data_IF_439362503781
#
_entry.id   IF_439362503781
#
_cell.length_a   1.000
_cell.length_b   1.000
_cell.length_c   1.000
_cell.angle_alpha   90.00
_cell.angle_beta   90.00
_cell.angle_gamma   90.00
#
_symmetry.space_group_name_H-M   'P 1'
#
loop_
_entity.id
_entity.type
_entity.pdbx_description
1 polymer ?
#
# COMPACT_ATOMS: atom_id res chain seq x y z
N UNK A 1 59.53 16.26 8.38
CA UNK A 1 58.42 15.98 7.45
C UNK A 1 57.11 15.90 7.55
N UNK A 2 56.00 16.91 7.00
CA UNK A 2 55.07 16.62 7.24
C UNK A 2 53.90 15.39 6.15
N UNK A 3 53.71 14.67 7.31
CA UNK A 3 52.70 13.55 6.87
C UNK A 3 51.06 13.96 6.02
N UNK A 4 51.29 14.07 5.20
CA UNK A 4 49.82 14.23 4.10
C UNK A 4 48.86 13.34 5.37
N UNK A 5 47.63 13.69 5.22
CA UNK A 5 46.53 13.22 5.67
C UNK A 5 45.81 12.08 4.32
N UNK A 6 45.59 11.34 4.08
CA UNK A 6 44.59 10.24 3.27
C UNK A 6 43.67 10.78 3.31
N UNK A 7 42.88 11.37 2.33
CA UNK A 7 41.43 11.67 2.57
C UNK A 7 40.76 10.28 1.64
N UNK A 8 39.89 8.96 2.10
CA UNK A 8 39.28 8.59 1.78
C UNK A 8 38.24 8.92 1.40
N UNK A 9 37.83 9.07 -0.02
CA UNK A 9 36.72 9.82 -0.56
C UNK A 9 35.30 8.41 -0.35
N UNK A 10 34.38 9.18 0.50
CA UNK A 10 32.92 8.79 1.25
C UNK A 10 32.15 9.95 1.48
N UNK A 11 31.58 10.30 0.65
CA UNK A 11 30.64 11.55 1.20
C UNK A 11 29.71 10.80 1.81
N UNK A 12 29.31 12.26 3.07
CA UNK A 12 28.17 12.11 3.97
C UNK A 12 27.16 11.99 3.49
N UNK A 13 26.41 10.78 3.56
CA UNK A 13 25.17 10.70 3.37
C UNK A 13 24.24 9.72 2.05
N UNK A 14 25.29 8.71 1.66
CA UNK A 14 25.16 7.65 1.12
C UNK A 14 25.64 6.43 2.46
N UNK A 15 24.59 6.18 3.06
CA UNK A 15 24.55 4.99 3.95
C UNK A 15 24.19 3.45 2.67
N UNK A 16 25.50 3.27 2.37
CA UNK A 16 25.42 1.99 1.45
C UNK A 16 24.69 0.81 2.66
N UNK A 17 23.71 0.24 2.66
CA UNK A 17 22.67 -0.86 3.05
C UNK A 17 23.59 -1.31 3.79
N UNK A 18 24.00 -1.70 4.95
CA UNK A 18 24.61 -2.38 5.62
C UNK A 18 24.17 -3.87 4.86
N UNK A 19 25.46 -4.47 4.10
CA UNK A 19 25.92 -5.63 3.84
C UNK A 19 25.86 -6.31 5.13
N UNK A 20 25.03 -7.52 5.30
CA UNK A 20 24.80 -7.97 6.72
C UNK A 20 25.66 -9.36 6.15
N UNK A 21 27.07 -9.57 6.87
CA UNK A 21 27.14 -11.24 5.82
C UNK A 21 26.64 -11.94 6.32
N UNK A 22 25.82 -12.55 8.00
CA UNK A 22 24.99 -13.07 7.84
C UNK A 22 23.38 -12.87 7.44
N UNK A 23 23.41 -12.07 6.48
CA UNK A 23 21.85 -11.90 6.18
C UNK A 23 22.08 -13.10 4.57
N UNK A 24 21.03 -14.22 5.39
CA UNK A 24 20.61 -15.56 4.58
C UNK A 24 20.67 -14.99 2.81
N UNK A 25 21.14 -15.05 2.09
CA UNK A 25 21.05 -14.96 0.76
C UNK A 25 19.87 -15.35 -0.28
N UNK A 26 18.41 -14.29 -0.17
CA UNK A 26 17.33 -14.69 -0.42
C UNK A 26 17.47 -15.03 -1.90
N UNK A 27 17.28 -16.21 -2.22
CA UNK A 27 17.31 -16.95 -3.78
C UNK A 27 15.86 -16.37 -4.32
N UNK A 28 16.32 -15.70 -5.81
CA UNK A 28 14.50 -15.11 -6.17
C UNK A 28 14.02 -16.69 -6.70
N UNK A 29 12.69 -16.69 -6.82
CA UNK A 29 11.88 -17.65 -7.44
C UNK A 29 13.02 -18.01 -8.54
N UNK A 30 12.96 -19.43 -8.73
CA UNK A 30 13.46 -20.16 -9.91
C UNK A 30 12.79 -19.85 -10.94
N UNK A 31 11.37 -20.28 -11.11
CA UNK A 31 10.40 -20.36 -11.71
C UNK A 31 9.61 -18.88 -12.71
N UNK A 32 9.70 -18.67 -13.55
CA UNK A 32 9.13 -17.39 -14.74
C UNK A 32 7.49 -17.97 -14.48
N UNK A 33 6.84 -16.41 -14.33
CA UNK A 33 5.42 -16.45 -14.59
C UNK A 33 5.09 -16.72 -16.13
N UNK A 34 4.29 -17.55 -16.39
CA UNK A 34 3.30 -17.93 -17.63
C UNK A 34 3.37 -15.95 -18.42
N UNK A 35 3.64 -16.09 -19.62
CA UNK A 35 3.35 -15.15 -20.62
C UNK A 35 1.84 -14.79 -20.27
N UNK A 36 1.27 -13.48 -20.60
CA UNK A 36 -0.33 -13.23 -20.51
C UNK A 36 -0.90 -12.68 -19.47
N UNK A 37 -2.28 -12.44 -19.40
CA UNK A 37 -2.64 -11.84 -18.41
C UNK A 37 -3.11 -12.72 -16.81
N UNK A 38 -2.56 -12.44 -15.78
CA UNK A 38 -3.01 -13.49 -14.97
C UNK A 38 -4.24 -13.54 -14.97
N UNK A 39 -4.62 -15.21 -14.84
CA UNK A 39 -5.86 -15.56 -14.23
C UNK A 39 -6.62 -14.56 -13.23
N UNK A 40 -7.59 -13.94 -12.98
CA UNK A 40 -8.43 -13.44 -11.91
C UNK A 40 -8.31 -14.76 -10.76
N UNK A 41 -7.19 -14.98 -10.08
CA UNK A 41 -7.57 -15.68 -8.64
C UNK A 41 -7.74 -14.53 -7.79
N UNK A 42 -8.88 -15.20 -7.01
CA UNK A 42 -9.37 -14.87 -5.71
C UNK A 42 -8.31 -14.10 -5.35
N UNK A 43 -7.77 -12.62 -4.91
CA UNK A 43 -7.13 -11.49 -4.42
C UNK A 43 -6.65 -12.16 -2.81
N UNK A 44 -5.98 -12.44 -2.48
CA UNK A 44 -5.84 -13.02 -1.05
C UNK A 44 -6.37 -11.40 -0.12
N UNK A 45 -7.22 -11.17 0.54
CA UNK A 45 -7.90 -10.12 1.06
C UNK A 45 -6.68 -9.95 2.16
N UNK A 46 -5.77 -8.79 1.87
CA UNK A 46 -4.97 -8.32 3.52
C UNK A 46 -6.07 -7.92 4.59
N UNK A 47 -5.05 -8.52 5.48
CA UNK A 47 -5.74 -8.63 6.74
C UNK A 47 -6.43 -7.17 7.49
N UNK A 48 -6.04 -6.04 6.71
CA UNK A 48 -5.92 -4.90 6.89
C UNK A 48 -7.07 -3.69 6.14
N UNK A 49 -7.67 -4.61 5.56
CA UNK A 49 -9.21 -4.15 4.43
C UNK A 49 -10.10 -3.88 5.47
N UNK A 50 -10.13 -2.68 5.91
CA UNK A 50 -10.98 -1.88 6.69
C UNK A 50 -12.24 -1.24 5.20
N UNK A 51 -13.11 -2.26 5.38
CA UNK A 51 -14.25 -2.13 4.44
C UNK A 51 -14.93 -0.69 4.32
N UNK A 52 -14.69 0.33 4.32
CA UNK A 52 -15.28 1.61 4.15
C UNK A 52 -16.83 1.71 3.84
N UNK A 53 -17.39 1.35 4.80
CA UNK A 53 -19.22 1.52 4.99
C UNK A 53 -19.39 2.68 4.28
N UNK A 54 -20.61 2.88 2.99
CA UNK A 54 -20.28 3.64 2.27
C UNK A 54 -21.80 4.69 3.27
N UNK A 55 -21.47 5.14 3.09
CA UNK A 55 -22.69 6.66 3.77
C UNK A 55 -23.82 7.30 2.38
N UNK A 56 -25.21 6.79 3.01
CA UNK A 56 -25.86 6.92 1.56
C UNK A 56 -25.93 9.02 1.42
N UNK A 57 -26.05 8.68 0.20
CA UNK A 57 -26.45 10.34 -0.43
C UNK A 57 -27.72 10.81 -0.01
N UNK A 58 -28.76 10.08 0.14
CA UNK A 58 -29.80 9.87 -0.10
C UNK A 58 -30.87 10.16 1.43
N UNK A 59 -30.36 9.00 2.43
CA UNK A 59 -30.75 9.15 3.73
C UNK A 59 -29.86 9.55 4.57
N UNK A 60 -28.65 9.87 4.33
CA UNK A 60 -27.31 9.83 5.23
C UNK A 60 -26.78 8.62 6.09
N UNK A 61 -27.50 7.94 6.07
CA UNK A 61 -27.40 6.76 6.82
C UNK A 61 -25.87 5.69 6.17
N UNK A 62 -25.66 4.87 7.53
CA UNK A 62 -24.21 4.04 6.95
C UNK A 62 -24.75 2.71 6.03
N UNK A 63 -23.93 1.94 5.61
CA UNK A 63 -24.03 0.79 5.23
C UNK A 63 -24.53 -0.08 3.77
N UNK A 64 -25.04 1.33 3.39
CA UNK A 64 -25.71 1.43 1.79
C UNK A 64 -25.60 2.06 0.40
N UNK A 65 -25.30 2.28 -0.65
CA UNK A 65 -25.39 3.44 -1.45
C UNK A 65 -27.15 4.24 -1.97
N UNK A 66 -27.25 5.10 -2.07
CA UNK A 66 -27.70 5.71 -3.45
C UNK A 66 -28.75 4.68 -4.12
N UNK A 67 -27.98 4.09 -4.31
CA UNK A 67 -28.57 2.66 -5.90
C UNK A 67 -29.67 1.61 -4.51
N UNK A 68 -29.14 1.60 -3.98
CA UNK A 68 -29.52 0.21 -3.05
C UNK A 68 -30.33 0.82 -1.90
N UNK A 69 -30.96 2.38 -2.01
CA UNK A 69 -31.85 2.48 -1.07
C UNK A 69 -33.31 2.91 -1.07
N UNK A 70 -33.77 1.72 -0.04
CA UNK A 70 -35.23 1.57 -0.01
C UNK A 70 -35.98 2.67 0.44
N UNK A 71 -35.20 4.12 0.74
CA UNK A 71 -36.45 5.17 2.10
C UNK A 71 -36.73 6.11 0.75
N UNK A 72 -38.20 6.41 0.91
CA UNK A 72 -38.72 7.53 0.09
C UNK A 72 -37.21 8.99 0.44
N UNK A 73 -37.20 9.70 -0.37
CA UNK A 73 -36.47 11.10 -0.63
C UNK A 73 -36.99 11.79 0.91
N UNK A 74 -35.84 11.61 1.36
CA UNK A 74 -35.98 12.75 2.67
C UNK A 74 -35.08 13.90 2.69
N UNK A 75 -36.18 14.63 3.50
CA UNK A 75 -35.56 16.06 3.00
C UNK A 75 -34.23 15.99 3.83
N UNK A 76 -33.27 16.81 2.81
CA UNK A 76 -31.72 16.78 3.68
C UNK A 76 -31.87 17.50 4.60
N UNK A 77 -30.85 16.84 5.82
CA UNK A 77 -30.90 18.53 7.25
C UNK A 77 -30.10 19.46 6.78
N UNK A 78 -30.71 20.49 6.90
CA UNK A 78 -29.73 22.00 6.60
C UNK A 78 -28.85 22.19 7.08
N UNK A 79 -27.54 22.18 7.12
CA UNK A 79 -26.61 22.67 7.95
C UNK A 79 -26.77 24.16 8.93
N UNK A 80 -26.97 24.34 9.63
CA UNK A 80 -27.24 25.00 11.10
C UNK A 80 -25.63 25.49 11.28
#
# INVERSE_FOLDING_TARGET
MKKVAEMDGNPPGYSRWPYDPTSEYIIPPVWKRSVGRRKKRKRIESQSVVRVTVRCSKCHEMGHNRRSCDTSPVPRPTCM
#
